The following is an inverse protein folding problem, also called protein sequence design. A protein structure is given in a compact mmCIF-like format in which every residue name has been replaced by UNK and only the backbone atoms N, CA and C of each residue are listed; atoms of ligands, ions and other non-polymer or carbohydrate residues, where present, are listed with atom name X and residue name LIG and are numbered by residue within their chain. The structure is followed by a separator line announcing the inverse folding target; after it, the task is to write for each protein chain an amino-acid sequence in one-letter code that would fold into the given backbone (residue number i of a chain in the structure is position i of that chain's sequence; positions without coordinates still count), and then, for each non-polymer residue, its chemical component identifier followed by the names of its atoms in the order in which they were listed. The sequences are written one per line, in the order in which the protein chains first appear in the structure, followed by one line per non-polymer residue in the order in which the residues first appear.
data_IF_748540613876
#
_entry.id   IF_748540613876
#
_cell.length_a   1.000
_cell.length_b   1.000
_cell.length_c   1.000
_cell.angle_alpha   90.00
_cell.angle_beta   90.00
_cell.angle_gamma   90.00
#
_symmetry.space_group_name_H-M   'P 1'
#
loop_
_entity.id
_entity.type
_entity.pdbx_description
1 polymer ?
#
# COMPACT_ATOMS: atom_id res chain seq x y z
N UNK A 1 -4.72 23.09 -11.34
CA UNK A 1 -3.30 23.04 -12.36
C UNK A 1 -3.64 21.91 -13.23
N UNK A 2 -3.13 21.96 -14.38
CA UNK A 2 -3.61 21.48 -15.40
C UNK A 2 -2.77 20.08 -15.66
N UNK A 3 -2.99 19.06 -16.22
CA UNK A 3 -2.79 17.67 -16.16
C UNK A 3 -1.17 17.92 -16.35
N UNK A 4 -0.69 18.37 -17.29
CA UNK A 4 1.04 18.75 -18.06
C UNK A 4 1.55 19.25 -16.59
N UNK A 5 1.02 20.22 -16.10
CA UNK A 5 1.61 21.16 -15.18
C UNK A 5 2.03 19.78 -13.57
N UNK A 6 1.15 19.15 -13.69
CA UNK A 6 1.53 18.18 -12.62
C UNK A 6 2.56 16.93 -13.10
N UNK A 7 2.39 16.27 -14.48
CA UNK A 7 3.40 15.19 -14.61
C UNK A 7 4.57 15.69 -14.80
N UNK A 8 4.85 17.39 -15.14
CA UNK A 8 6.18 17.93 -15.43
C UNK A 8 6.81 18.47 -13.44
N UNK A 9 6.24 18.42 -12.93
CA UNK A 9 6.59 18.81 -11.49
C UNK A 9 7.16 17.20 -10.77
N UNK A 10 6.32 15.98 -11.10
CA UNK A 10 5.85 14.95 -10.27
C UNK A 10 6.98 14.19 -10.80
N UNK A 11 6.95 13.73 -12.05
CA UNK A 11 7.67 12.93 -13.19
C UNK A 11 9.20 13.47 -12.11
N UNK A 12 10.07 14.27 -12.50
CA UNK A 12 11.49 14.63 -12.33
C UNK A 12 11.68 14.26 -10.27
N UNK A 13 10.60 14.39 -9.98
CA UNK A 13 11.03 13.72 -8.30
C UNK A 13 10.60 12.25 -8.18
N UNK A 14 9.98 12.01 -9.00
CA UNK A 14 10.14 10.35 -8.64
C UNK A 14 11.40 9.28 -9.62
N UNK A 15 11.72 10.45 -10.68
CA UNK A 15 13.18 9.96 -10.95
C UNK A 15 14.72 10.29 -10.04
N UNK A 16 14.16 11.11 -9.17
CA UNK A 16 15.63 11.96 -8.01
C UNK A 16 15.15 11.28 -7.15
N UNK A 17 13.73 10.58 -6.87
CA UNK A 17 13.82 9.60 -5.60
C UNK A 17 14.54 7.87 -5.89
N UNK A 18 14.01 7.34 -7.64
CA UNK A 18 15.15 6.35 -7.52
C UNK A 18 16.48 6.60 -7.77
N UNK A 19 16.93 7.21 -8.42
CA UNK A 19 18.37 7.77 -8.10
C UNK A 19 19.13 8.15 -6.76
N UNK A 20 18.55 8.65 -5.60
CA UNK A 20 18.97 8.62 -4.33
C UNK A 20 18.66 7.06 -3.67
N UNK A 21 17.41 6.03 -4.02
CA UNK A 21 17.92 5.10 -3.71
C UNK A 21 18.80 3.97 -4.08
N UNK A 22 19.22 4.16 -5.79
CA UNK A 22 19.89 3.76 -6.51
C UNK A 22 21.52 4.79 -6.98
N UNK A 23 21.78 5.24 -6.44
CA UNK A 23 23.01 6.49 -6.62
C UNK A 23 24.16 5.98 -7.50
N UNK A 24 24.48 4.93 -7.82
CA UNK A 24 25.63 4.44 -8.68
C UNK A 24 25.18 3.85 -10.13
N UNK A 25 23.73 3.15 -10.02
CA UNK A 25 23.86 2.84 -11.04
C UNK A 25 21.79 2.45 -10.90
N UNK A 26 20.72 2.45 -11.91
CA UNK A 26 19.94 1.75 -11.85
C UNK A 26 19.76 0.87 -12.00
N UNK A 27 19.21 -0.36 -11.01
CA UNK A 27 19.28 -2.39 -11.56
C UNK A 27 18.23 -2.16 -12.33
N UNK A 28 18.05 -3.38 -13.07
CA UNK A 28 16.64 -3.58 -13.56
C UNK A 28 15.45 -3.89 -12.54
N UNK A 29 16.13 -5.09 -11.66
CA UNK A 29 15.28 -5.07 -10.68
C UNK A 29 15.92 -5.20 -9.09
N UNK A 30 15.87 -5.51 -8.44
CA UNK A 30 15.76 -5.32 -6.67
C UNK A 30 14.51 -5.81 -5.74
N UNK A 31 15.11 -6.50 -4.79
CA UNK A 31 14.30 -7.10 -3.49
C UNK A 31 14.67 -7.33 -2.42
N UNK A 32 14.07 -6.81 -1.42
CA UNK A 32 14.16 -6.75 0.25
C UNK A 32 13.08 -7.86 0.47
N UNK A 33 13.72 -8.76 1.50
CA UNK A 33 12.76 -9.88 2.45
C UNK A 33 12.95 -9.91 3.44
N UNK A 34 13.61 -8.66 4.34
CA UNK A 34 13.53 -8.20 5.54
C UNK A 34 13.24 -7.50 5.73
N UNK A 35 11.95 -7.49 7.00
CA UNK A 35 11.31 -6.61 7.04
C UNK A 35 11.60 -5.10 7.52
N UNK A 36 12.68 -5.10 8.60
CA UNK A 36 13.21 -3.92 8.72
C UNK A 36 13.58 -3.08 7.33
N UNK A 37 13.94 -3.46 6.35
CA UNK A 37 14.51 -2.98 4.36
C UNK A 37 13.39 -3.06 4.58
N UNK A 38 12.31 -3.63 4.07
CA UNK A 38 10.99 -3.23 3.36
C UNK A 38 10.89 -2.08 3.96
N UNK A 39 10.86 -1.64 5.49
CA UNK A 39 10.11 -0.70 5.97
C UNK A 39 10.88 0.79 5.88
N UNK A 40 12.22 0.37 5.97
CA UNK A 40 13.19 1.80 5.73
C UNK A 40 12.85 2.20 4.13
N UNK A 41 12.63 1.15 3.25
CA UNK A 41 12.35 1.88 1.61
C UNK A 41 10.96 2.36 2.10
N UNK A 42 10.29 1.79 2.35
CA UNK A 42 8.51 2.05 2.04
C UNK A 42 8.64 3.73 2.93
N UNK A 43 9.60 3.64 4.21
CA UNK A 43 8.97 4.89 4.63
C UNK A 43 10.05 6.02 3.75
N UNK A 44 11.38 5.86 3.21
CA UNK A 44 11.52 6.28 2.14
C UNK A 44 10.76 6.94 0.78
N UNK A 45 9.73 6.27 0.63
CA UNK A 45 9.04 6.39 -0.80
C UNK A 45 8.08 7.33 -0.42
N UNK A 46 7.58 7.49 1.18
CA UNK A 46 6.58 8.26 1.87
C UNK A 46 7.11 9.26 2.24
N UNK A 47 8.66 9.52 2.86
CA UNK A 47 8.82 10.88 2.74
C UNK A 47 9.00 12.04 1.73
N UNK A 48 8.92 11.47 0.59
CA UNK A 48 9.08 12.07 -0.96
C UNK A 48 7.60 12.49 -1.35
N UNK A 49 7.29 14.01 -1.44
CA UNK A 49 6.42 14.92 -1.56
C UNK A 49 4.95 14.03 -2.44
N UNK A 50 4.12 13.71 -1.47
CA UNK A 50 2.83 12.41 -2.28
C UNK A 50 2.88 12.27 -3.70
N UNK A 51 4.24 11.76 -3.73
CA UNK A 51 4.78 10.81 -5.17
C UNK A 51 4.00 9.63 -5.51
N UNK A 52 3.59 9.15 -4.38
CA UNK A 52 3.27 7.58 -4.33
C UNK A 52 2.43 7.08 -4.91
N UNK A 53 1.26 6.42 -5.69
CA UNK A 53 -0.18 6.07 -5.17
C UNK A 53 0.01 4.54 -5.20
N UNK A 54 -0.32 4.05 -3.85
CA UNK A 54 -0.32 2.26 -3.62
C UNK A 54 -1.76 1.97 -4.44
N UNK A 55 -1.52 0.95 -4.97
CA UNK A 55 -2.71 0.28 -5.59
C UNK A 55 -3.00 -1.35 -4.64
N UNK A 56 -4.61 -1.43 -4.59
CA UNK A 56 -4.92 -2.12 -3.51
C UNK A 56 -5.20 -3.69 -3.86
N UNK A 57 -5.23 -4.48 -3.52
CA UNK A 57 -5.29 -6.03 -3.70
C UNK A 57 -6.48 -6.81 -4.70
N UNK A 58 -7.71 -5.84 -4.11
CA UNK A 58 -8.87 -6.12 -4.37
C UNK A 58 -9.08 -5.39 -5.73
N UNK A 59 -9.53 -3.68 -5.33
CA UNK A 59 -9.71 -2.80 -6.22
C UNK A 59 -9.74 -1.43 -5.33
N UNK A 60 -9.12 -0.22 -6.69
CA UNK A 60 -8.84 0.62 -5.82
C UNK A 60 -7.34 0.94 -5.60
N UNK A 61 -7.06 1.93 -4.74
CA UNK A 61 -5.99 2.93 -4.64
C UNK A 61 -5.88 3.50 -3.50
N UNK A 62 -4.74 4.22 -2.90
CA UNK A 62 -4.78 5.10 -1.96
C UNK A 62 -3.51 5.84 -1.97
N UNK A 63 -3.57 7.42 -1.35
CA UNK A 63 -2.18 8.37 -1.23
C UNK A 63 -2.05 7.82 -0.14
N UNK A 64 -0.58 7.69 0.08
CA UNK A 64 0.23 6.87 1.01
C UNK A 64 0.72 8.50 1.58
N UNK A 65 0.05 8.92 3.20
CA UNK A 65 0.60 9.60 4.11
C UNK A 65 1.96 9.32 5.34
N UNK A 66 2.10 7.87 5.63
CA UNK A 66 2.84 7.58 6.71
C UNK A 66 2.73 5.90 6.74
N UNK A 67 3.92 5.52 6.95
CA UNK A 67 4.62 4.21 6.86
C UNK A 67 4.94 4.32 8.55
N UNK A 68 3.97 3.01 9.33
CA UNK A 68 4.54 2.64 10.82
C UNK A 68 4.73 1.61 11.67
N UNK A 69 5.51 0.76 12.38
CA UNK A 69 5.70 -0.77 12.91
C UNK A 69 3.87 -0.44 13.45
N UNK A 70 3.48 -1.69 12.96
CA UNK A 70 2.39 -2.17 13.73
C UNK A 70 2.69 -2.50 15.17
N UNK A 71 1.75 -2.85 16.24
CA UNK A 71 1.64 -3.26 17.77
C UNK A 71 1.97 -4.61 17.04
N UNK A 72 1.66 -5.55 16.17
CA UNK A 72 2.24 -6.85 15.88
C UNK A 72 3.63 -6.58 15.45
N UNK A 73 4.59 -7.05 15.78
CA UNK A 73 6.34 -6.75 15.12
C UNK A 73 6.14 -7.67 13.63
N UNK A 74 5.47 -8.01 13.75
CA UNK A 74 5.57 -8.75 11.93
C UNK A 74 5.15 -8.48 10.84
N UNK A 75 4.19 -7.06 11.26
CA UNK A 75 3.21 -6.57 10.62
C UNK A 75 3.69 -4.86 10.37
N UNK A 76 3.40 -3.99 9.17
CA UNK A 76 3.48 -2.84 8.69
C UNK A 76 2.08 -2.15 8.65
N UNK A 77 2.00 -1.26 9.33
CA UNK A 77 1.08 0.27 9.30
C UNK A 77 1.13 0.89 7.74
N UNK A 78 0.18 1.23 7.05
CA UNK A 78 0.40 1.99 5.96
C UNK A 78 -0.66 2.92 6.21
N UNK A 79 -0.47 4.48 6.20
CA UNK A 79 -1.69 5.42 6.76
C UNK A 79 -2.09 6.27 5.68
N UNK A 80 -3.51 6.54 5.42
CA UNK A 80 -4.24 6.77 4.76
C UNK A 80 -5.06 8.06 5.52
N UNK A 81 -4.58 9.43 5.38
CA UNK A 81 -5.63 10.50 6.35
C UNK A 81 -6.26 9.75 7.64
N UNK A 82 -5.55 8.94 8.10
CA UNK A 82 -5.86 8.27 9.38
C UNK A 82 -6.25 6.83 9.37
N UNK A 83 -6.71 6.63 8.56
CA UNK A 83 -7.08 5.20 8.14
C UNK A 83 -6.20 4.35 8.12
N UNK A 84 -5.65 3.30 8.79
CA UNK A 84 -4.54 2.56 8.92
C UNK A 84 -4.98 0.86 7.85
N UNK A 85 -4.08 0.62 7.14
CA UNK A 85 -3.83 -0.35 6.66
C UNK A 85 -2.35 -1.03 6.96
N UNK A 86 -3.13 -2.07 7.54
CA UNK A 86 -2.27 -3.26 8.12
C UNK A 86 -1.90 -4.46 7.40
N UNK A 87 -0.61 -4.80 7.12
CA UNK A 87 -0.07 -6.15 6.53
C UNK A 87 1.35 -6.74 7.12
N UNK A 88 1.48 -8.07 6.49
CA UNK A 88 2.47 -9.15 6.86
C UNK A 88 3.35 -8.61 5.65
N UNK A 89 4.59 -7.73 5.48
CA UNK A 89 5.30 -7.65 4.24
C UNK A 89 5.94 -9.41 4.20
N UNK A 90 5.97 -9.45 2.73
CA UNK A 90 6.97 -11.14 2.60
C UNK A 90 8.01 -10.41 1.85
N UNK A 91 8.01 -9.92 0.66
CA UNK A 91 8.79 -9.18 -0.45
C UNK A 91 8.35 -8.14 -0.91
N UNK A 92 9.49 -7.42 -1.05
CA UNK A 92 9.36 -5.86 -1.91
C UNK A 92 9.95 -5.86 -2.89
N UNK A 93 9.68 -5.87 -4.11
CA UNK A 93 10.44 -5.78 -5.44
C UNK A 93 10.52 -4.33 -5.97
N UNK A 94 11.47 -3.65 -6.47
CA UNK A 94 11.70 -2.72 -7.22
C UNK A 94 11.72 -2.81 -8.72
N UNK A 95 10.86 -2.77 -9.67
CA UNK A 95 11.02 -3.09 -11.49
C UNK A 95 11.52 -1.95 -11.51
N UNK A 96 12.78 -2.07 -12.57
CA UNK A 96 13.01 -0.09 -12.92
C UNK A 96 13.16 -0.36 -15.09
N UNK A 97 12.62 0.87 -15.00
CA UNK A 97 12.36 0.25 -17.22
C UNK A 97 13.12 1.77 -17.40
N UNK A 98 14.27 1.54 -17.98
CA UNK A 98 15.48 2.84 -18.06
C UNK A 98 15.50 3.35 -18.88
N UNK A 99 13.98 3.32 -20.00
CA UNK A 99 13.53 3.59 -21.05
C UNK A 99 12.14 4.28 -20.50
N UNK A 100 12.04 3.90 -19.61
CA UNK A 100 10.54 4.85 -19.00
C UNK A 100 11.04 4.85 -17.59
N UNK A 101 11.27 5.85 -17.02
CA UNK A 101 11.45 5.79 -15.40
C UNK A 101 9.98 5.51 -14.80
N UNK A 102 8.90 6.38 -15.38
CA UNK A 102 7.81 6.71 -14.53
C UNK A 102 6.80 5.74 -14.54
N UNK A 103 6.84 4.28 -15.45
CA UNK A 103 6.86 3.30 -15.16
C UNK A 103 7.65 2.27 -14.43
N UNK A 104 8.63 2.54 -13.60
CA UNK A 104 8.62 2.11 -12.83
C UNK A 104 8.36 2.20 -11.29
N UNK A 105 8.29 0.65 -10.83
CA UNK A 105 7.12 0.42 -9.45
C UNK A 105 7.80 -0.24 -8.39
N UNK A 106 6.92 -0.35 -7.60
CA UNK A 106 7.60 -0.94 -5.89
C UNK A 106 6.27 -2.09 -5.81
N UNK A 107 6.81 -3.12 -5.93
CA UNK A 107 5.34 -4.89 -5.81
C UNK A 107 5.93 -5.62 -4.33
N UNK A 108 5.25 -4.94 -3.84
CA UNK A 108 4.89 -5.52 -2.04
C UNK A 108 4.01 -6.76 -2.19
N UNK A 109 4.51 -8.22 -1.87
CA UNK A 109 3.81 -9.34 -1.58
C UNK A 109 3.61 -9.40 0.07
N UNK A 110 2.32 -9.66 0.21
CA UNK A 110 2.08 -9.89 1.38
C UNK A 110 1.97 -11.61 2.04
N UNK A 111 2.62 -11.39 2.96
CA UNK A 111 2.01 -13.29 3.78
C UNK A 111 0.91 -13.11 4.41
N UNK A 112 0.30 -14.30 4.63
CA UNK A 112 -1.08 -14.33 5.36
C UNK A 112 -1.37 -13.68 6.65
N UNK A 113 -2.16 -13.47 7.15
CA UNK A 113 -3.10 -12.73 8.38
C UNK A 113 -3.73 -13.42 8.63
N UNK A 114 -4.12 -13.76 9.90
CA UNK A 114 -5.22 -14.05 10.72
C UNK A 114 -6.16 -13.19 11.04
N UNK A 115 -7.03 -13.35 10.58
CA UNK A 115 -8.46 -12.65 10.64
C UNK A 115 -8.41 -12.44 12.48
N UNK A 116 -8.66 -10.76 13.09
CA UNK A 116 -9.71 -10.37 13.80
C UNK A 116 -11.08 -10.51 14.41
N UNK A 117 -11.47 -10.50 13.51
CA UNK A 117 -13.11 -9.74 13.40
C UNK A 117 -13.83 -11.21 13.72
N UNK A 118 -14.53 -11.99 14.32
CA UNK A 118 -15.45 -12.67 14.40
C UNK A 118 -16.00 -13.03 12.97
N UNK A 119 -15.41 -13.13 11.84
CA UNK A 119 -16.06 -13.86 10.55
C UNK A 119 -15.84 -14.61 9.98
N UNK A 120 -16.91 -15.61 9.71
CA UNK A 120 -17.15 -17.08 9.79
C UNK A 120 -16.55 -17.45 7.99
N UNK A 121 -16.35 -16.28 7.26
CA UNK A 121 -16.02 -16.22 5.87
C UNK A 121 -14.64 -17.21 5.56
N UNK A 122 -14.33 -18.41 5.33
CA UNK A 122 -13.03 -18.67 4.43
C UNK A 122 -12.73 -18.34 3.73
N UNK A 123 -13.04 -17.36 3.37
CA UNK A 123 -12.15 -16.37 1.80
C UNK A 123 -11.91 -15.01 2.13
N UNK A 124 -11.72 -14.57 3.54
CA UNK A 124 -11.83 -13.03 3.58
C UNK A 124 -10.47 -12.80 3.27
N UNK A 125 -10.30 -11.47 2.49
CA UNK A 125 -9.25 -10.82 1.96
C UNK A 125 -8.36 -9.79 2.60
N UNK A 126 -9.72 -9.30 3.27
CA UNK A 126 -9.24 -8.16 3.98
C UNK A 126 -10.25 -7.80 5.23
N UNK A 127 -10.06 -7.26 5.87
CA UNK A 127 -11.26 -6.78 6.95
C UNK A 127 -11.10 -5.38 7.77
N UNK A 128 -12.29 -4.32 8.00
CA UNK A 128 -12.20 -3.42 8.81
C UNK A 128 -12.77 -3.43 10.18
N UNK A 129 -12.07 -2.92 10.85
CA UNK A 129 -12.13 -2.60 12.44
C UNK A 129 -11.64 -1.73 12.86
N UNK A 130 -12.34 -0.90 14.19
CA UNK A 130 -11.21 -0.07 14.87
C UNK A 130 -10.38 -0.45 15.52
N UNK A 131 -9.06 0.26 15.53
CA UNK A 131 -8.02 0.05 16.27
C UNK A 131 -7.62 0.94 17.25
N UNK A 132 -7.83 0.06 18.41
CA UNK A 132 -7.79 1.06 19.55
C UNK A 132 -6.59 1.33 20.18
N UNK A 133 -6.11 2.52 21.06
CA UNK A 133 -4.65 3.25 21.68
C UNK A 133 -3.77 1.57 21.84
N UNK A 134 -4.02 0.86 22.32
CA UNK A 134 -3.21 -0.41 23.07
C UNK A 134 -3.14 -1.16 21.98
N UNK A 135 -3.12 -1.22 20.84
CA UNK A 135 -3.13 -1.88 19.87
C UNK A 135 -4.31 -2.87 19.14
N UNK A 136 -5.17 -3.43 20.15
CA UNK A 136 -6.34 -4.12 20.28
C UNK A 136 -6.91 -3.69 19.09
N UNK A 137 -8.17 -4.46 18.46
CA UNK A 137 -9.12 -4.44 17.56
C UNK A 137 -10.88 -4.74 18.19
N UNK A 138 -10.99 -3.71 17.86
CA UNK A 138 -13.09 -3.88 18.00
C UNK A 138 -13.66 -4.24 16.78
N UNK A 139 -15.19 -4.35 16.91
CA UNK A 139 -15.68 -4.30 15.72
C UNK A 139 -15.81 -2.83 14.70
N UNK A 140 -15.34 -2.55 13.92
CA UNK A 140 -16.09 -1.77 12.88
C UNK A 140 -17.54 -0.98 13.34
N UNK A 141 -18.85 -1.99 13.63
CA UNK A 141 -20.08 -1.37 14.12
C UNK A 141 -20.11 -0.28 15.08
N UNK A 142 -20.68 0.90 14.86
CA UNK A 142 -20.67 2.03 15.55
C UNK A 142 -19.81 3.07 15.69
N UNK A 143 -19.23 2.63 14.50
CA UNK A 143 -17.44 3.90 13.98
C UNK A 143 -18.03 5.05 13.73
N UNK A 144 -19.13 5.03 12.68
CA UNK A 144 -19.93 6.25 12.10
C UNK A 144 -20.49 6.90 13.24
N UNK A 145 -21.14 6.45 14.41
CA UNK A 145 -22.31 6.93 15.15
C UNK A 145 -20.91 7.32 16.83
N UNK A 146 -19.40 7.23 16.43
CA UNK A 146 -19.13 7.27 17.29
C UNK A 146 -18.95 6.63 18.49
N UNK A 147 -19.24 5.10 18.61
CA UNK A 147 -19.85 4.05 19.87
C UNK A 147 -18.73 2.80 19.20
N UNK A 148 -18.86 1.87 20.33
CA UNK A 148 -18.43 0.70 20.49
C UNK A 148 -19.15 0.25 21.38
N UNK A 149 -19.11 -1.27 21.10
CA UNK A 149 -19.99 -2.18 22.29
C UNK A 149 -19.06 -3.08 23.01
N UNK A 150 -19.55 -3.16 24.67
CA UNK A 150 -18.84 -3.92 25.25
C UNK A 150 -18.63 -5.03 25.13
N UNK A 151 -18.40 -6.24 26.11
CA UNK A 151 -18.63 -7.32 25.71
C UNK A 151 -19.69 -8.07 26.45
N UNK A 152 -20.58 -7.23 26.56
CA UNK A 152 -22.01 -7.54 26.99
C UNK A 152 -23.19 -6.92 26.12
N UNK A 153 -22.37 -6.47 25.08
CA UNK A 153 -23.55 -5.30 24.04
C UNK A 153 -23.73 -4.11 24.55
N UNK A 154 -23.92 -3.67 25.38
CA UNK A 154 -23.96 -1.94 25.76
C UNK A 154 -22.68 -1.05 24.62
N UNK A 155 -23.57 -0.21 24.58
CA UNK A 155 -22.58 0.79 23.72
C UNK A 155 -22.36 2.19 24.82
N UNK A 156 -21.26 1.70 24.20
CA UNK A 156 -19.97 3.11 25.14
C UNK A 156 -19.54 3.80 23.67
N UNK A 157 -18.77 5.49 24.36
CA UNK A 157 -18.20 6.13 23.28
C UNK A 157 -17.35 5.90 22.89
N UNK A 158 -16.74 5.56 21.70
CA UNK A 158 -15.34 5.29 21.20
C UNK A 158 -14.45 5.84 21.75
N UNK A 159 -13.43 5.32 22.37
CA UNK A 159 -12.34 5.71 22.71
C UNK A 159 -10.99 6.71 22.36
N UNK A 160 -11.06 8.11 23.10
CA UNK A 160 -9.97 8.86 22.49
C UNK A 160 -8.60 8.57 21.54
N UNK A 161 -8.73 8.99 20.63
CA UNK A 161 -7.63 7.90 19.87
C UNK A 161 -7.87 6.56 19.20
N UNK A 162 -8.64 6.13 18.60
CA UNK A 162 -9.55 4.95 17.96
C UNK A 162 -9.01 5.93 16.52
N UNK A 163 -8.81 4.12 15.59
CA UNK A 163 -8.64 4.36 14.30
C UNK A 163 -9.65 3.31 13.82
N UNK A 164 -10.01 3.98 12.43
CA UNK A 164 -10.64 2.75 11.52
C UNK A 164 -9.23 2.39 11.08
N UNK A 165 -9.27 0.86 10.95
CA UNK A 165 -8.27 -0.08 10.33
C UNK A 165 -8.53 -0.81 9.07
N UNK A 166 -8.18 -1.14 8.07
CA UNK A 166 -8.22 -2.57 6.99
C UNK A 166 -7.26 -3.42 7.76
N UNK A 167 -7.28 -4.31 7.55
CA UNK A 167 -6.45 -5.44 7.84
C UNK A 167 -6.03 -6.67 6.66
N UNK A 168 -5.21 -7.05 5.91
CA UNK A 168 -5.22 -7.08 4.60
C UNK A 168 -4.61 -9.00 4.96
N UNK A 169 -5.09 -9.99 5.00
CA UNK A 169 -4.88 -11.15 4.78
C UNK A 169 -3.97 -11.85 3.97
N UNK A 170 -3.20 -11.36 3.18
CA UNK A 170 -2.40 -11.42 2.39
C UNK A 170 -2.74 -10.22 0.80
N UNK A 171 -2.19 -10.95 -0.23
CA UNK A 171 -2.30 -9.78 -1.83
C UNK A 171 -1.24 -9.80 -1.59
N UNK A 172 -1.07 -8.79 -2.60
CA UNK A 172 -0.06 -7.92 -3.49
C UNK A 172 -0.76 -6.49 -3.75
N UNK A 173 0.55 -5.46 -3.48
CA UNK A 173 0.06 -4.02 -3.72
C UNK A 173 1.65 -3.57 -4.65
N UNK A 174 1.03 -2.69 -5.54
CA UNK A 174 2.02 -2.01 -6.21
C UNK A 174 2.07 -0.64 -5.87
N UNK A 175 2.96 -0.11 -5.75
CA UNK A 175 3.74 1.46 -5.47
C UNK A 175 4.30 2.07 -6.98
N UNK A 176 3.32 2.98 -7.49
CA UNK A 176 3.81 3.79 -8.61
C UNK A 176 4.05 5.65 -8.30
N UNK A 177 4.36 5.63 -9.47
CA UNK A 177 4.21 6.96 -9.39
C UNK A 177 2.77 7.78 -9.74
N UNK A 178 2.37 8.40 -8.58
CA UNK A 178 0.85 9.22 -9.40
C UNK A 178 0.38 9.92 -10.44
N UNK A 179 1.83 10.24 -10.92
CA UNK A 179 1.82 10.96 -12.28
C UNK A 179 1.80 10.19 -13.55
N UNK A 180 2.13 8.94 -13.25
CA UNK A 180 2.83 7.85 -14.64
C UNK A 180 1.38 7.67 -15.54
N UNK A 181 1.70 6.98 -17.04
CA UNK A 181 -0.07 7.10 -17.26
C UNK A 181 -0.47 6.11 -16.85
N UNK A 182 -0.03 4.28 -16.56
CA UNK A 182 -0.13 3.55 -15.82
C UNK A 182 -0.82 3.56 -14.89
N UNK A 183 -0.65 4.55 -13.87
CA UNK A 183 -1.06 5.06 -12.28
C UNK A 183 -2.02 5.78 -12.51
N UNK A 184 -3.02 6.36 -13.76
CA UNK A 184 -3.57 7.53 -13.50
C UNK A 184 -4.52 6.66 -14.62
N UNK A 185 -4.75 5.34 -15.02
CA UNK A 185 -5.67 4.60 -15.98
C UNK A 185 -6.36 3.72 -14.93
N UNK A 186 -7.31 3.10 -15.57
CA UNK A 186 -8.42 2.64 -14.75
C UNK A 186 -8.10 1.45 -14.80
N UNK A 187 -7.37 0.76 -15.86
CA UNK A 187 -6.21 -0.47 -15.84
C UNK A 187 -5.96 -0.80 -14.57
N UNK A 188 -4.96 0.16 -13.96
CA UNK A 188 -4.53 -0.48 -12.58
C UNK A 188 -5.64 -0.09 -11.26
N UNK A 189 -6.18 -0.07 -11.52
CA UNK A 189 -7.17 -0.23 -10.44
C UNK A 189 -8.33 -1.57 -10.12
N UNK A 190 -7.76 -2.46 -11.21
CA UNK A 190 -8.50 -3.23 -11.31
C UNK A 190 -7.89 -4.71 -10.72
N UNK A 191 -6.86 -4.62 -9.91
CA UNK A 191 -6.14 -5.77 -9.24
C UNK A 191 -5.27 -6.40 -9.47
N UNK A 192 -4.81 -6.51 -11.16
CA UNK A 192 -4.20 -6.74 -11.88
C UNK A 192 -3.12 -7.66 -11.46
N UNK A 193 -2.31 -6.70 -10.56
CA UNK A 193 -1.23 -7.52 -9.90
C UNK A 193 -1.58 -8.59 -8.89
N UNK A 194 -2.55 -9.07 -8.74
CA UNK A 194 -3.19 -10.33 -7.89
C UNK A 194 -3.44 -11.36 -8.81
N UNK A 195 -3.52 -11.43 -10.15
CA UNK A 195 -3.82 -12.43 -10.89
C UNK A 195 -2.56 -12.79 -11.74
N UNK A 196 -1.41 -12.02 -11.42
CA UNK A 196 -0.58 -12.09 -12.64
C UNK A 196 1.07 -12.57 -11.81
N UNK A 197 1.72 -13.46 -12.28
CA UNK A 197 3.14 -13.32 -11.53
C UNK A 197 3.61 -12.04 -11.63
N UNK A 198 5.02 -11.68 -11.09
CA UNK A 198 5.48 -10.84 -11.31
C UNK A 198 6.27 -10.40 -12.39
N UNK A 199 6.51 -11.82 -13.34
CA UNK A 199 7.26 -11.38 -14.86
C UNK A 199 5.68 -11.30 -15.51
N UNK A 200 4.94 -12.02 -15.28
CA UNK A 200 3.69 -11.26 -16.08
C UNK A 200 3.64 -9.99 -15.95
N UNK A 201 3.24 -9.65 -14.71
CA UNK A 201 2.97 -8.03 -14.22
C UNK A 201 4.34 -6.81 -14.90
N UNK A 202 4.95 -6.99 -14.90
CA UNK A 202 6.61 -6.44 -15.17
C UNK A 202 6.13 -6.66 -17.06
N UNK A 203 6.34 -7.74 -17.57
CA UNK A 203 6.25 -7.76 -19.26
C UNK A 203 4.86 -7.00 -19.88
N UNK A 204 3.53 -7.22 -18.62
CA UNK A 204 2.35 -6.02 -19.02
C UNK A 204 2.79 -4.79 -18.98
N UNK A 205 3.42 -4.17 -17.94
CA UNK A 205 3.70 -2.98 -18.16
C UNK A 205 4.72 -2.88 -19.57
N UNK A 206 5.67 -3.43 -19.57
CA UNK A 206 6.51 -3.17 -20.75
C UNK A 206 6.12 -2.61 -22.29
N UNK A 207 5.04 -3.93 -22.25
CA UNK A 207 4.41 -4.08 -23.70
C UNK A 207 2.54 -3.13 -23.69
N UNK A 208 2.07 -2.67 -22.95
CA UNK A 208 0.95 -2.00 -22.60
C UNK A 208 1.10 -0.68 -22.52
N UNK A 209 2.35 -0.19 -21.90
CA UNK A 209 2.37 1.44 -21.10
C UNK A 209 3.68 2.40 -21.72
N UNK A 210 4.78 1.00 -22.10
CA UNK A 210 5.87 1.71 -22.22
C UNK A 210 6.33 1.54 -24.11
N UNK A 211 5.89 0.68 -24.51
CA UNK A 211 6.47 0.42 -26.34
C UNK A 211 4.86 0.83 -27.30
N UNK A 212 3.74 1.87 -26.42
CA UNK A 212 3.25 2.45 -26.82
C UNK A 212 3.11 3.34 -28.25
#
# INVERSE_FOLDING_TARGET
MCTQDFRGEMLPQWETLLRKLFPIALPNSVSWNRLDDIFAILRGLVSTADLCHMLLPSSGGIDIHRVARSPDSRCIDIIDHGHIHTMVPKLLTCEIFKDSLEHSYFRLECSSLAPEGDTESPNIKDEELVRLRDGTYTSRIGWDDGVMYDERGYEIELPKGAKLATRYMGGIFVFVCKASEFGQSDEAYNGLQNTMSAAEFRDHIRLRWIRR
#
